data_IF_951898450207
#
_entry.id   IF_951898450207
#
_cell.length_a   1.000
_cell.length_b   1.000
_cell.length_c   1.000
_cell.angle_alpha   90.00
_cell.angle_beta   90.00
_cell.angle_gamma   90.00
#
_symmetry.space_group_name_H-M   'P 1'
#
loop_
_entity.id
_entity.type
_entity.pdbx_description
1 polymer ?
#
# COMPACT_ATOMS: atom_id res chain seq x y z
N UNK A 1 34.25 34.07 -8.14
CA UNK A 1 34.33 32.30 -7.35
C UNK A 1 33.16 32.76 -6.29
N UNK A 2 32.70 33.46 -5.67
CA UNK A 2 31.45 33.17 -4.66
C UNK A 2 30.24 32.54 -4.81
N UNK A 3 29.77 33.40 -6.45
CA UNK A 3 28.50 32.61 -6.83
C UNK A 3 28.98 30.85 -7.21
N UNK A 4 30.02 30.59 -7.41
CA UNK A 4 30.33 29.04 -7.21
C UNK A 4 29.80 28.59 -6.58
N UNK A 5 30.63 29.09 -4.98
CA UNK A 5 30.40 28.34 -3.82
C UNK A 5 28.66 28.95 -3.27
N UNK A 6 28.35 29.37 -3.69
CA UNK A 6 26.76 29.73 -3.14
C UNK A 6 25.87 28.61 -4.52
N UNK A 7 26.26 28.97 -5.26
CA UNK A 7 25.72 27.33 -6.23
C UNK A 7 25.78 25.95 -5.79
N UNK A 8 26.68 26.02 -5.37
CA UNK A 8 27.33 24.39 -4.59
C UNK A 8 26.73 24.03 -3.47
N UNK A 9 26.28 25.19 -2.50
CA UNK A 9 25.92 24.79 -1.20
C UNK A 9 23.82 25.05 -1.49
N UNK A 10 23.82 25.62 -2.43
CA UNK A 10 22.10 25.09 -3.08
C UNK A 10 21.73 23.75 -3.68
N UNK A 11 22.85 23.47 -4.56
CA UNK A 11 22.83 21.92 -4.92
C UNK A 11 23.15 20.99 -4.06
N UNK A 12 23.93 21.46 -3.21
CA UNK A 12 23.92 20.09 -1.93
C UNK A 12 22.86 20.54 -1.04
N UNK A 13 22.26 21.45 -0.44
CA UNK A 13 20.63 21.17 0.04
C UNK A 13 19.69 20.59 -0.67
N UNK A 14 19.61 20.82 -1.88
CA UNK A 14 18.50 20.32 -2.66
C UNK A 14 18.56 19.30 -2.55
N UNK A 15 19.65 18.29 -2.88
CA UNK A 15 20.07 16.88 -3.16
C UNK A 15 19.56 16.26 -1.50
N UNK A 16 20.14 16.83 -0.68
CA UNK A 16 19.72 16.32 0.40
C UNK A 16 18.21 16.06 0.93
N UNK A 17 17.69 17.41 0.54
CA UNK A 17 16.17 17.43 0.32
C UNK A 17 15.46 16.45 -0.61
N UNK A 18 16.02 15.88 -1.89
CA UNK A 18 15.49 15.27 -2.13
C UNK A 18 15.71 13.76 -1.63
N UNK A 19 17.30 13.24 -1.03
CA UNK A 19 17.36 12.20 -0.42
C UNK A 19 16.39 12.00 1.11
N UNK A 20 16.40 12.76 1.90
CA UNK A 20 15.34 12.96 2.68
C UNK A 20 13.91 12.68 2.12
N UNK A 21 13.25 13.17 1.29
CA UNK A 21 11.82 12.59 0.84
C UNK A 21 12.02 11.12 0.17
N UNK A 22 13.11 10.66 -0.46
CA UNK A 22 13.48 9.40 -0.89
C UNK A 22 13.16 8.59 0.29
N UNK A 23 13.61 9.00 1.33
CA UNK A 23 13.54 8.12 2.64
C UNK A 23 12.36 7.90 3.27
N UNK A 24 11.35 9.13 2.94
CA UNK A 24 10.34 8.80 3.64
C UNK A 24 9.39 8.23 2.70
N UNK A 25 9.32 8.50 1.57
CA UNK A 25 8.77 7.55 0.28
C UNK A 25 9.07 6.09 0.69
N UNK A 26 10.40 5.22 1.06
CA UNK A 26 10.54 4.01 1.36
C UNK A 26 10.32 3.84 3.14
N UNK A 27 9.96 4.27 3.68
CA UNK A 27 9.34 4.63 4.81
C UNK A 27 8.07 4.20 4.85
N UNK A 28 7.16 4.72 4.25
CA UNK A 28 5.60 4.61 3.80
C UNK A 28 5.45 3.38 3.23
N UNK A 29 6.19 2.88 2.15
CA UNK A 29 6.53 1.39 1.39
C UNK A 29 6.55 0.91 2.45
N UNK A 30 7.62 0.86 3.22
CA UNK A 30 8.03 -0.24 4.33
C UNK A 30 6.90 -0.83 5.22
N UNK A 31 6.48 0.53 5.50
CA UNK A 31 4.92 0.58 6.54
C UNK A 31 3.42 0.04 5.82
N UNK A 32 3.50 0.20 4.69
CA UNK A 32 2.68 -0.87 3.47
C UNK A 32 2.66 -1.91 3.49
N UNK A 33 3.90 -2.11 2.98
CA UNK A 33 4.34 -4.10 3.21
C UNK A 33 4.05 -4.44 4.37
N UNK A 34 4.29 -4.04 5.30
CA UNK A 34 4.04 -4.50 6.86
C UNK A 34 2.67 -4.95 6.86
N UNK A 35 1.78 -3.82 7.02
CA UNK A 35 0.29 -4.13 6.97
C UNK A 35 -0.45 -4.59 5.76
N UNK A 36 0.11 -4.99 4.91
CA UNK A 36 -0.19 -5.77 3.82
C UNK A 36 0.17 -7.16 4.53
N UNK A 37 1.44 -7.44 4.70
CA UNK A 37 1.78 -8.86 5.23
C UNK A 37 0.65 -9.39 6.49
N UNK A 38 0.47 -8.47 7.20
CA UNK A 38 -0.53 -8.39 8.48
C UNK A 38 -1.57 -8.77 7.95
N UNK A 39 -2.50 -8.26 7.22
CA UNK A 39 -3.65 -8.34 6.18
C UNK A 39 -3.78 -9.39 5.72
N UNK A 40 -2.92 -9.82 4.85
CA UNK A 40 -2.80 -10.83 4.64
C UNK A 40 -2.76 -12.18 5.22
N UNK A 41 -1.92 -12.24 6.29
CA UNK A 41 -2.15 -13.30 7.45
C UNK A 41 -3.82 -13.28 7.89
N UNK A 42 -3.92 -12.33 8.07
CA UNK A 42 -5.42 -12.06 8.59
C UNK A 42 -6.63 -12.81 7.70
N UNK A 43 -6.35 -12.05 6.72
CA UNK A 43 -7.54 -12.89 5.59
C UNK A 43 -7.67 -14.57 5.10
N UNK A 44 -6.28 -14.87 5.69
CA UNK A 44 -5.93 -16.47 5.48
C UNK A 44 -6.13 -17.04 6.44
N UNK A 45 -6.72 -16.39 7.97
CA UNK A 45 -7.41 -16.81 9.01
C UNK A 45 -8.58 -16.99 8.98
N UNK A 46 -9.13 -15.56 8.11
CA UNK A 46 -10.42 -15.59 8.39
C UNK A 46 -10.84 -16.68 7.08
N UNK A 47 -10.20 -17.21 6.18
CA UNK A 47 -10.51 -18.25 5.20
C UNK A 47 -10.90 -19.27 5.47
N UNK A 48 -10.16 -19.67 7.01
CA UNK A 48 -10.30 -20.63 7.54
C UNK A 48 -11.54 -21.06 8.56
N UNK A 49 -12.32 -20.15 8.54
CA UNK A 49 -13.10 -19.68 9.42
C UNK A 49 -14.48 -20.32 8.05
N UNK A 50 -14.41 -19.88 6.69
CA UNK A 50 -15.66 -20.10 5.89
C UNK A 50 -15.35 -21.89 5.42
N UNK A 51 -14.02 -22.88 5.83
CA UNK A 51 -13.98 -24.02 5.57
C UNK A 51 -14.43 -24.92 6.14
N UNK A 52 -14.51 -24.44 7.56
CA UNK A 52 -14.57 -24.68 8.75
C UNK A 52 -15.98 -25.33 9.00
N UNK A 53 -16.23 -27.03 8.39
CA UNK A 53 -17.42 -27.55 8.67
C UNK A 53 -18.58 -27.40 9.60
N UNK A 54 -20.02 -26.60 9.20
CA UNK A 54 -20.75 -26.62 10.16
C UNK A 54 -21.44 -27.46 10.85
N UNK A 55 -21.32 -27.40 12.15
CA UNK A 55 -22.24 -28.33 12.63
C UNK A 55 -24.18 -28.25 12.81
N UNK A 56 -24.57 -29.74 12.05
CA UNK A 56 -25.73 -29.42 12.08
C UNK A 56 -27.02 -29.67 12.98
N UNK A 57 -26.76 -29.24 14.17
CA UNK A 57 -27.41 -29.53 15.47
C UNK A 57 -27.69 -28.04 15.84
N UNK A 58 -27.61 -27.24 15.28
CA UNK A 58 -28.26 -25.72 15.57
C UNK A 58 -29.47 -24.86 14.59
N UNK A 59 -29.96 -24.33 15.52
CA UNK A 59 -31.49 -24.25 15.12
C UNK A 59 -31.57 -23.09 14.55
N UNK A 60 -30.43 -21.76 14.82
CA UNK A 60 -30.10 -20.66 14.91
C UNK A 60 -30.01 -20.07 13.03
N UNK A 61 -30.45 -20.07 11.97
CA UNK A 61 -30.21 -19.74 10.72
C UNK A 61 -29.58 -18.19 10.98
N UNK A 62 -30.33 -17.43 11.88
CA UNK A 62 -29.66 -15.75 11.80
C UNK A 62 -28.28 -15.64 12.14
N UNK A 63 -28.28 -16.27 13.40
CA UNK A 63 -26.98 -16.33 13.70
C UNK A 63 -25.67 -16.67 13.03
N UNK A 64 -25.83 -17.63 12.30
CA UNK A 64 -24.83 -18.42 10.93
C UNK A 64 -24.90 -17.22 9.96
N UNK A 65 -26.23 -16.54 9.42
CA UNK A 65 -25.87 -15.91 8.36
C UNK A 65 -25.25 -14.38 8.92
N UNK A 66 -25.23 -14.03 10.23
CA UNK A 66 -24.20 -12.67 10.51
C UNK A 66 -23.08 -12.89 10.61
N UNK A 67 -22.79 -14.41 11.28
CA UNK A 67 -21.34 -14.86 11.06
C UNK A 67 -20.48 -14.81 9.88
N UNK A 68 -21.31 -15.86 8.85
CA UNK A 68 -20.63 -15.38 7.58
C UNK A 68 -20.45 -14.30 7.07
N UNK A 69 -21.34 -13.54 7.01
CA UNK A 69 -21.66 -12.21 6.34
C UNK A 69 -20.20 -11.23 7.57
N UNK A 70 -19.82 -11.20 8.43
CA UNK A 70 -19.16 -11.00 9.39
C UNK A 70 -17.61 -11.06 8.99
N UNK A 71 -17.12 -12.60 8.43
CA UNK A 71 -16.08 -13.07 8.05
C UNK A 71 -15.65 -12.61 6.44
N UNK A 72 -16.95 -12.76 5.76
CA UNK A 72 -16.72 -12.19 4.64
C UNK A 72 -16.46 -11.13 4.00
N UNK A 73 -16.82 -10.33 5.04
CA UNK A 73 -16.82 -8.32 5.21
C UNK A 73 -15.03 -8.15 5.94
N UNK A 74 -14.85 -9.20 6.94
CA UNK A 74 -13.39 -8.58 7.37
C UNK A 74 -12.61 -9.42 6.15
N UNK A 75 -12.53 -10.37 5.35
CA UNK A 75 -11.76 -11.19 4.64
C UNK A 75 -11.47 -10.29 2.87
N UNK A 76 -12.62 -9.62 3.19
CA UNK A 76 -12.76 -8.44 1.64
C UNK A 76 -12.45 -7.33 2.21
N UNK A 77 -12.39 -6.68 3.57
CA UNK A 77 -11.83 -5.61 4.25
C UNK A 77 -10.34 -5.60 4.16
N UNK A 78 -9.52 -6.52 4.39
CA UNK A 78 -8.20 -7.43 4.73
C UNK A 78 -7.59 -7.05 3.07
N UNK A 79 -8.62 -8.18 2.35
CA UNK A 79 -8.34 -7.95 0.71
C UNK A 79 -7.95 -6.60 0.06
N UNK A 80 -9.12 -5.96 0.31
CA UNK A 80 -9.00 -4.32 -0.12
C UNK A 80 -7.68 -3.48 0.38
N UNK A 81 -7.25 -3.75 1.63
CA UNK A 81 -6.30 -3.42 2.24
C UNK A 81 -5.11 -3.32 1.30
N UNK A 82 -4.91 -4.95 1.39
CA UNK A 82 -3.62 -5.51 0.87
C UNK A 82 -3.28 -4.67 -0.84
N UNK A 83 -4.50 -4.84 -1.68
CA UNK A 83 -4.85 -3.94 -2.87
C UNK A 83 -4.65 -2.66 -2.99
N UNK A 84 -5.22 -1.97 -2.20
CA UNK A 84 -4.23 -0.41 -1.87
C UNK A 84 -3.29 -0.39 -1.37
N UNK A 85 -2.57 -1.02 -0.75
CA UNK A 85 -1.29 -0.67 -0.08
C UNK A 85 -0.33 -1.08 -0.87
N UNK A 86 -0.51 -2.41 -1.72
CA UNK A 86 0.26 -2.66 -2.23
C UNK A 86 0.45 -1.86 -4.14
N UNK A 87 -1.18 -1.26 -4.67
CA UNK A 87 -1.05 -0.04 -5.32
C UNK A 87 0.00 1.10 -5.50
N UNK A 88 -0.29 1.73 -3.74
CA UNK A 88 0.41 2.67 -3.35
C UNK A 88 1.81 2.30 -3.34
N UNK A 89 2.51 1.42 -2.48
CA UNK A 89 3.74 1.17 -3.09
C UNK A 89 4.46 0.86 -4.45
N UNK A 90 3.50 0.29 -5.05
CA UNK A 90 4.40 0.35 -6.41
C UNK A 90 3.92 1.69 -7.30
N UNK A 91 2.94 2.46 -6.95
CA UNK A 91 2.85 3.86 -7.60
C UNK A 91 3.51 5.07 -7.25
N UNK A 92 3.96 4.82 -5.92
CA UNK A 92 4.88 6.20 -5.22
C UNK A 92 6.31 6.31 -5.86
N UNK A 93 7.27 5.05 -5.88
CA UNK A 93 8.13 5.46 -6.53
C UNK A 93 8.58 5.08 -7.79
N UNK A 94 7.19 4.56 -8.81
CA UNK A 94 6.82 4.57 -10.22
C UNK A 94 6.81 6.38 -10.40
N UNK A 95 6.20 7.04 -9.14
CA UNK A 95 6.06 8.71 -9.62
C UNK A 95 7.21 9.31 -9.67
N UNK A 96 8.01 9.14 -8.34
CA UNK A 96 9.68 9.60 -7.93
C UNK A 96 10.54 9.50 -8.73
N UNK A 97 10.36 8.43 -9.88
CA UNK A 97 11.32 8.31 -10.65
C UNK A 97 11.48 8.58 -11.99
N UNK A 98 9.79 8.27 -12.09
CA UNK A 98 9.59 8.94 -13.61
C UNK A 98 8.75 9.83 -14.12
N UNK A 99 8.63 10.66 -13.20
CA UNK A 99 7.95 12.28 -12.94
C UNK A 99 8.96 12.95 -13.80
N UNK A 100 7.67 13.69 -15.19
CA UNK A 100 8.43 14.03 -15.47
C UNK A 100 9.07 15.88 -14.88
N UNK A 101 8.68 16.04 -13.73
CA UNK A 101 8.60 17.52 -13.21
C UNK A 101 9.63 17.14 -12.04
N UNK A 102 10.76 16.07 -12.09
CA UNK A 102 11.76 15.91 -11.01
C UNK A 102 11.38 15.74 -9.45
N UNK A 103 11.79 16.77 -8.92
CA UNK A 103 11.46 16.67 -7.21
C UNK A 103 10.36 17.01 -7.14
N UNK A 104 9.17 17.76 -7.72
CA UNK A 104 7.90 18.44 -7.57
C UNK A 104 7.08 16.49 -7.26
N UNK A 105 7.53 16.08 -8.66
CA UNK A 105 6.58 14.67 -8.55
C UNK A 105 7.00 13.61 -7.41
N UNK A 106 7.85 13.58 -6.88
CA UNK A 106 8.31 13.30 -5.53
C UNK A 106 8.00 13.68 -4.45
N UNK A 107 7.47 15.14 -4.24
CA UNK A 107 7.01 15.73 -3.22
C UNK A 107 5.28 15.32 -3.27
N UNK A 108 4.87 15.34 -4.51
CA UNK A 108 3.50 14.38 -4.64
C UNK A 108 3.45 13.16 -4.19
N UNK A 109 4.26 12.30 -4.71
CA UNK A 109 4.44 11.09 -4.34
C UNK A 109 3.78 10.93 -2.56
N UNK A 110 5.28 11.23 -1.86
CA UNK A 110 4.53 11.59 -0.50
C UNK A 110 3.66 12.42 -0.06
N UNK A 111 3.25 13.23 -0.59
CA UNK A 111 1.82 14.23 0.27
C UNK A 111 1.16 12.82 -0.06
N UNK A 112 0.36 12.49 -1.40
CA UNK A 112 -0.43 11.30 -1.36
C UNK A 112 -0.55 10.00 -0.67
N UNK A 113 1.36 9.68 -0.35
CA UNK A 113 0.92 8.20 0.54
C UNK A 113 1.32 9.16 2.25
N UNK A 114 0.89 10.08 2.58
CA UNK A 114 1.08 10.13 3.73
C UNK A 114 -0.57 10.15 3.79
N UNK A 115 -1.72 10.90 3.14
CA UNK A 115 -2.91 11.38 3.20
C UNK A 115 -3.76 9.90 2.73
N UNK A 116 -3.38 8.74 1.87
CA UNK A 116 -3.66 7.32 1.84
C UNK A 116 -3.60 6.48 3.66
N UNK A 117 -2.51 7.04 4.38
CA UNK A 117 -2.04 6.28 5.71
C UNK A 117 -3.71 6.21 6.41
N UNK A 118 -3.93 7.06 6.51
CA UNK A 118 -5.02 7.15 7.80
C UNK A 118 -6.23 6.22 7.02
N UNK A 119 -6.65 6.21 5.94
CA UNK A 119 -7.58 5.67 4.94
C UNK A 119 -7.05 3.75 5.40
N UNK A 120 -5.78 3.38 5.01
CA UNK A 120 -5.44 1.91 4.82
C UNK A 120 -5.66 1.33 6.27
N UNK A 121 -4.82 2.41 6.86
CA UNK A 121 -4.97 2.12 8.44
C UNK A 121 -6.19 1.55 9.31
N UNK A 122 -7.33 2.98 8.83
CA UNK A 122 -8.52 2.46 9.24
C UNK A 122 -9.30 1.22 8.75
N UNK A 123 -9.53 1.22 7.43
CA UNK A 123 -9.95 0.21 6.56
C UNK A 123 -8.85 -1.60 7.34
N UNK A 124 -7.77 -0.94 7.83
CA UNK A 124 -6.95 -2.68 8.62
C UNK A 124 -7.85 -2.75 9.90
N UNK A 125 -8.23 -1.88 10.35
CA UNK A 125 -8.42 -2.34 11.51
C UNK A 125 -9.48 -2.11 11.67
N UNK A 126 -10.93 -1.95 10.87
CA UNK A 126 -12.21 -1.97 10.89
C UNK A 126 -12.36 -3.52 10.49
N UNK A 127 -11.59 -4.19 9.47
CA UNK A 127 -11.39 -5.08 9.19
C UNK A 127 -11.22 -6.39 10.37
N UNK A 128 -10.18 -6.04 11.21
CA UNK A 128 -9.49 -6.51 12.35
C UNK A 128 -10.87 -6.88 13.29
N UNK A 129 -11.43 -5.60 13.91
CA UNK A 129 -12.49 -5.59 14.65
C UNK A 129 -13.74 -6.49 14.45
N UNK A 130 -13.39 -6.69 12.89
CA UNK A 130 -15.04 -7.57 12.05
C UNK A 130 -14.27 -8.59 12.58
N UNK A 131 -13.33 -9.29 12.64
CA UNK A 131 -12.74 -10.82 12.56
C UNK A 131 -12.75 -10.65 14.06
N UNK A 132 -12.41 -10.41 14.93
CA UNK A 132 -12.57 -10.66 16.24
C UNK A 132 -14.42 -10.89 16.54
N UNK A 133 -15.24 -9.72 16.43
CA UNK A 133 -16.51 -10.23 16.51
C UNK A 133 -17.48 -11.36 15.92
N UNK A 134 -16.94 -11.83 14.49
CA UNK A 134 -16.69 -12.98 13.86
C UNK A 134 -16.00 -13.93 14.42
N UNK A 135 -15.19 -13.95 15.22
CA UNK A 135 -14.34 -14.97 15.94
C UNK A 135 -15.51 -15.65 17.46
N UNK A 136 -15.23 -14.22 18.26
CA UNK A 136 -16.57 -14.39 18.95
C UNK A 136 -18.08 -15.39 18.59
N UNK A 137 -18.39 -14.36 17.17
CA UNK A 137 -19.48 -15.64 17.35
C UNK A 137 -19.46 -17.19 16.86
N UNK A 138 -17.88 -17.31 16.06
CA UNK A 138 -18.08 -18.73 16.10
C UNK A 138 -17.93 -19.69 17.23
N UNK A 139 -17.40 -19.28 18.58
CA UNK A 139 -17.29 -20.05 19.46
C UNK A 139 -18.37 -20.62 20.06
N UNK A 140 -19.37 -19.17 20.09
CA UNK A 140 -21.04 -19.63 20.11
C UNK A 140 -22.03 -20.66 19.11
N UNK A 141 -21.12 -20.57 18.26
CA UNK A 141 -21.96 -21.54 17.36
C UNK A 141 -21.23 -23.02 17.68
N UNK A 142 -19.83 -23.45 17.49
CA UNK A 142 -19.44 -24.36 18.05
C UNK A 142 -19.30 -25.28 19.46
N UNK A 143 -19.63 -24.49 20.59
CA UNK A 143 -19.46 -24.72 21.69
C UNK A 143 -21.09 -25.02 22.06
N UNK A 144 -20.98 -25.82 23.34
CA UNK A 144 -22.26 -25.70 24.20
C UNK A 144 -22.36 -24.68 24.93
N UNK A 145 -23.56 -23.57 24.95
CA UNK A 145 -23.44 -22.33 26.06
C UNK A 145 -22.81 -22.18 26.74
N UNK A 146 -22.88 -23.43 28.50
CA UNK A 146 -21.54 -23.13 29.42
C UNK A 146 -20.68 -22.91 28.85
N UNK A 147 -19.67 -23.75 28.34
CA UNK A 147 -18.41 -23.34 27.47
C UNK A 147 -18.10 -22.46 27.05
N UNK A 148 -18.97 -22.16 25.95
CA UNK A 148 -19.05 -20.86 24.76
C UNK A 148 -18.85 -19.68 26.38
N UNK A 149 -20.00 -19.46 27.29
CA UNK A 149 -19.79 -18.29 27.95
C UNK A 149 -18.36 -18.13 28.77
N UNK A 150 -17.67 -18.98 28.92
CA UNK A 150 -16.69 -19.10 29.95
C UNK A 150 -15.59 -18.66 29.12
N UNK A 151 -15.51 -19.26 27.67
CA UNK A 151 -14.24 -18.59 26.41
C UNK A 151 -15.13 -17.49 25.94
N UNK A 152 -15.77 -16.89 25.70
CA UNK A 152 -16.14 -15.51 25.26
C UNK A 152 -15.52 -14.67 25.80
N UNK A 153 -15.72 -14.56 27.38
CA UNK A 153 -15.45 -13.51 28.42
C UNK A 153 -14.18 -13.61 27.90
N UNK A 154 -12.87 -13.72 28.15
CA UNK A 154 -11.60 -13.39 28.05
C UNK A 154 -11.15 -12.91 26.46
N UNK A 155 -12.04 -13.66 25.79
CA UNK A 155 -11.61 -13.49 24.04
C UNK A 155 -12.68 -11.85 23.94
N UNK A 156 -13.81 -11.56 24.84
CA UNK A 156 -14.48 -10.32 24.66
C UNK A 156 -13.43 -9.17 25.37
N UNK A 157 -12.66 -9.40 26.69
CA UNK A 157 -12.37 -8.62 27.21
C UNK A 157 -10.35 -8.11 26.10
N UNK A 158 -10.42 -9.51 25.95
CA UNK A 158 -8.92 -8.84 24.71
C UNK A 158 -9.81 -7.96 23.29
N UNK A 159 -10.58 -8.18 22.78
CA UNK A 159 -11.09 -7.34 21.89
C UNK A 159 -11.38 -6.54 22.20
N UNK A 160 -11.79 -6.29 23.35
CA UNK A 160 -12.39 -4.82 24.09
C UNK A 160 -10.86 -4.02 24.40
N UNK A 161 -9.78 -4.58 24.86
CA UNK A 161 -8.63 -4.11 24.97
C UNK A 161 -7.87 -3.63 23.92
N UNK A 162 -8.19 -4.41 22.87
CA UNK A 162 -7.55 -3.99 21.28
C UNK A 162 -8.31 -2.65 21.13
N UNK A 163 -9.46 -2.60 21.26
CA UNK A 163 -10.19 -1.21 20.55
C UNK A 163 -9.91 0.19 21.29
N UNK A 164 -9.76 -0.68 22.44
CA UNK A 164 -9.03 0.46 23.49
C UNK A 164 -7.62 1.17 22.80
N UNK A 165 -6.82 0.06 22.73
CA UNK A 165 -5.39 0.29 22.02
C UNK A 165 -5.21 1.16 21.28
N UNK A 166 -6.41 0.73 19.98
CA UNK A 166 -6.68 1.33 18.63
C UNK A 166 -6.96 2.66 18.61
N UNK A 167 -8.18 3.44 19.61
CA UNK A 167 -8.57 4.52 19.44
C UNK A 167 -7.22 5.27 20.49
N UNK A 168 -6.40 4.70 21.39
CA UNK A 168 -5.07 5.63 21.82
C UNK A 168 -4.75 5.72 20.94
N UNK A 169 -4.05 4.57 20.49
CA UNK A 169 -3.06 4.58 19.17
C UNK A 169 -3.34 5.89 17.68
N UNK A 170 -4.44 5.96 17.99
CA UNK A 170 -5.47 6.13 16.63
C UNK A 170 -5.11 7.88 17.11
N UNK A 171 -5.61 7.88 18.57
CA UNK A 171 -5.25 9.53 18.98
C UNK A 171 -3.96 10.17 19.56
N UNK A 172 -2.83 8.97 19.77
CA UNK A 172 -1.54 9.65 19.86
C UNK A 172 -0.90 9.83 18.00
N UNK A 173 -1.93 9.20 17.10
CA UNK A 173 -0.79 9.23 15.96
C UNK A 173 -1.63 10.17 15.12
N UNK A 174 -2.49 11.20 15.54
CA UNK A 174 -3.27 12.08 14.93
C UNK A 174 -2.35 13.01 15.14
N UNK A 175 -1.13 13.41 14.72
CA UNK A 175 -0.52 14.87 15.14
C UNK A 175 -1.23 15.68 13.80
N UNK A 176 -1.48 16.98 14.66
CA UNK A 176 -2.38 18.58 14.30
C UNK A 176 -0.97 18.39 13.15
N UNK A 177 -1.94 19.04 12.05
CA UNK A 177 -1.11 19.17 11.01
C UNK A 177 -0.43 20.34 10.32
N UNK A 178 -0.51 21.13 12.09
CA UNK A 178 0.31 22.48 12.51
C UNK A 178 1.87 21.89 13.11
N UNK A 179 1.80 20.98 13.56
CA UNK A 179 3.18 20.00 14.09
C UNK A 179 4.03 19.31 13.17
N UNK A 180 3.26 18.92 12.29
CA UNK A 180 3.68 17.78 11.40
C UNK A 180 5.06 18.45 10.21
N UNK A 181 6.16 17.90 10.85
CA UNK A 181 7.50 18.57 10.06
C UNK A 181 7.72 17.64 9.41
N UNK A 182 6.66 18.41 7.88
CA UNK A 182 7.66 17.62 6.95
C UNK A 182 9.10 18.11 6.04
N UNK A 183 9.65 17.32 5.42
CA UNK A 183 10.87 17.15 4.59
C UNK A 183 11.16 18.84 3.80
N UNK A 184 9.52 19.07 3.61
CA UNK A 184 9.24 20.06 2.52
C UNK A 184 10.01 21.38 3.42
N UNK A 185 10.93 21.89 2.93
CA UNK A 185 11.29 23.35 3.46
C UNK A 185 10.96 24.10 2.35
N UNK A 186 9.65 25.44 2.21
CA UNK A 186 8.94 25.90 1.71
C UNK A 186 9.74 26.75 1.02
N UNK A 187 11.07 27.32 1.68
CA UNK A 187 11.73 28.47 1.05
C UNK A 187 12.24 27.61 -0.33
N UNK A 188 12.75 26.30 -0.48
CA UNK A 188 13.49 26.03 -1.76
C UNK A 188 12.03 26.01 -2.89
N UNK A 189 10.82 25.93 -2.98
CA UNK A 189 9.88 25.84 -3.94
C UNK A 189 10.36 26.49 -4.79
N UNK A 190 10.68 27.58 -4.86
CA UNK A 190 11.58 28.65 -6.22
C UNK A 190 13.03 27.89 -6.87
N UNK A 191 12.93 27.40 -6.13
CA UNK A 191 14.12 25.77 -6.64
C UNK A 191 14.50 24.94 -7.20
N UNK A 192 13.27 24.19 -6.63
CA UNK A 192 12.48 22.96 -7.24
C UNK A 192 12.07 22.45 -8.32
N UNK A 193 11.32 24.10 -9.08
CA UNK A 193 11.33 24.29 -10.38
C UNK A 193 12.21 24.94 -11.43
N UNK A 194 13.84 24.57 -10.87
CA UNK A 194 14.96 25.20 -11.81
C UNK A 194 15.50 23.66 -12.24
N UNK A 195 15.52 22.79 -12.01
CA UNK A 195 14.95 21.33 -12.47
C UNK A 195 15.01 20.75 -13.38
N UNK A 196 13.68 21.68 -13.99
CA UNK A 196 12.98 21.83 -15.39
C UNK A 196 13.91 22.70 -16.23
N UNK A 197 14.88 23.10 -15.97
CA UNK A 197 15.61 23.86 -17.26
C UNK A 197 15.87 23.39 -18.48
N UNK A 198 15.54 21.79 -19.02
CA UNK A 198 15.74 20.85 -20.22
C UNK A 198 14.09 21.78 -21.19
N UNK A 199 12.85 21.70 -20.23
CA UNK A 199 11.48 22.65 -20.67
C UNK A 199 11.79 24.48 -20.83
N UNK A 200 12.71 24.40 -20.15
CA UNK A 200 12.57 26.33 -20.19
C UNK A 200 13.76 26.80 -21.50
N UNK A 201 14.15 25.55 -22.36
CA UNK A 201 15.04 26.09 -23.31
C UNK A 201 14.24 26.25 -24.06
N UNK A 202 14.19 27.26 -24.73
CA UNK A 202 13.00 27.13 -26.04
C UNK A 202 13.86 26.25 -27.14
N UNK A 203 13.41 25.55 -27.75
CA UNK A 203 14.17 24.59 -29.00
C UNK A 203 14.42 26.05 -30.12
N UNK A 204 15.93 26.34 -29.23
CA UNK A 204 16.60 27.24 -30.60
C UNK A 204 17.00 26.52 -31.62
N UNK A 205 16.58 26.03 -32.65
CA UNK A 205 16.77 24.67 -32.99
C UNK A 205 15.88 24.10 -34.00
N UNK A 206 14.51 24.96 -34.31
CA UNK A 206 13.69 24.51 -35.27
C UNK A 206 14.74 25.02 -37.15
N UNK A 207 15.84 23.97 -36.93
CA UNK A 207 16.39 24.01 -38.28
C UNK A 207 15.28 23.74 -38.85
N UNK A 208 15.23 25.11 -40.03
CA UNK A 208 14.49 24.99 -41.35
C UNK A 208 15.24 24.00 -42.10
N UNK A 209 14.47 23.00 -42.21
CA UNK A 209 14.53 21.30 -43.30
C UNK A 209 13.54 21.67 -44.05
N UNK A 210 13.12 22.91 -44.70
CA UNK A 210 12.64 23.26 -46.12
C UNK A 210 13.13 22.09 -47.14
N UNK A 211 12.34 21.07 -47.35
CA UNK A 211 12.61 20.47 -48.65
C UNK A 211 12.72 19.35 -48.52
N UNK A 212 12.28 18.43 -48.70
CA UNK A 212 12.11 16.43 -48.78
C UNK A 212 11.27 16.03 -48.95
N UNK A 213 10.43 15.46 -50.34
CA UNK A 213 9.66 14.88 -50.73
C UNK A 213 9.87 13.46 -50.55
N UNK A 214 8.97 12.32 -50.47
CA UNK A 214 8.86 11.20 -50.40
C UNK A 214 9.59 10.25 -49.03
N UNK A 215 8.84 9.42 -48.99
CA UNK A 215 9.45 8.20 -48.32
C UNK A 215 8.21 8.15 -47.14
N UNK A 216 7.55 7.02 -48.21
CA UNK A 216 6.83 5.48 -47.28
C UNK A 216 8.05 4.80 -46.75
N UNK A 217 7.86 4.71 -45.26
CA UNK A 217 8.18 3.40 -44.51
C UNK A 217 7.31 3.43 -43.18
N UNK A 218 6.58 2.26 -43.60
CA UNK A 218 5.84 1.04 -42.40
C UNK A 218 5.32 1.56 -40.91
N UNK A 219 4.27 1.28 -41.09
CA UNK A 219 3.20 0.71 -40.34
C UNK A 219 4.42 -0.47 -39.89
N UNK A 220 4.78 -0.60 -38.43
CA UNK A 220 5.20 -1.62 -37.44
C UNK A 220 4.20 -2.44 -36.88
N UNK A 221 4.23 -3.66 -37.36
CA UNK A 221 2.99 -4.62 -36.85
C UNK A 221 2.89 -4.71 -35.06
N UNK A 222 1.78 -4.83 -34.74
CA UNK A 222 1.09 -5.46 -33.97
C UNK A 222 1.82 -7.50 -33.24
N UNK A 223 2.85 -6.77 -33.21
CA UNK A 223 3.11 -8.45 -32.90
C UNK A 223 2.28 -9.63 -31.23
N UNK A 224 1.35 -10.02 -32.34
CA UNK A 224 0.93 -11.23 -31.30
C UNK A 224 1.86 -12.05 -30.64
N UNK A 225 2.33 -12.00 -29.32
CA UNK A 225 2.16 -13.85 -28.80
C UNK A 225 3.56 -14.25 -29.13
N UNK A 226 4.22 -14.46 -27.46
CA UNK A 226 5.14 -15.34 -27.80
C UNK A 226 5.11 -15.41 -25.78
N UNK A 227 4.24 -16.75 -25.66
CA UNK A 227 4.33 -17.40 -24.48
C UNK A 227 5.90 -17.60 -23.86
N UNK A 228 6.03 -17.58 -22.44
CA UNK A 228 7.24 -18.43 -22.16
C UNK A 228 7.03 -19.74 -21.87
N UNK A 229 7.75 -20.20 -22.54
CA UNK A 229 7.90 -21.84 -21.90
C UNK A 229 8.85 -22.15 -20.99
N UNK A 230 7.80 -22.62 -20.02
CA UNK A 230 8.27 -22.73 -18.69
C UNK A 230 9.40 -24.62 -19.12
N UNK A 231 10.45 -24.18 -18.53
CA UNK A 231 11.51 -25.37 -18.75
C UNK A 231 11.36 -26.10 -17.62
N UNK A 232 10.22 -27.22 -17.24
CA UNK A 232 9.84 -28.36 -16.45
C UNK A 232 11.18 -28.98 -16.82
N UNK A 233 12.96 -28.59 -15.58
CA UNK A 233 13.53 -29.96 -16.00
C UNK A 233 13.02 -31.01 -14.64
N UNK A 234 12.43 -31.99 -15.22
CA UNK A 234 12.19 -33.30 -13.91
C UNK A 234 13.67 -33.69 -13.69
N UNK A 235 13.36 -33.81 -12.48
CA UNK A 235 14.85 -34.77 -11.84
C UNK A 235 14.33 -35.70 -10.72
N UNK A 236 14.26 -36.76 -11.74
CA UNK A 236 13.92 -38.38 -11.33
C UNK A 236 14.89 -38.68 -10.71
N UNK A 237 14.72 -38.68 -9.02
CA UNK A 237 15.32 -39.59 -8.60
C UNK A 237 14.83 -40.81 -7.48
N UNK A 238 15.42 -41.99 -8.81
CA UNK A 238 14.97 -43.19 -8.45
C UNK A 238 16.36 -43.50 -6.80
N UNK A 239 15.42 -44.11 -6.03
CA UNK A 239 15.97 -45.05 -5.22
C UNK A 239 15.60 -45.69 -4.82
N UNK A 240 15.86 -46.97 -5.09
CA UNK A 240 15.39 -48.19 -4.43
C UNK A 240 16.08 -48.79 -3.06
N UNK A 241 15.17 -48.84 -2.05
CA UNK A 241 16.09 -49.99 -1.31
C UNK A 241 14.93 -50.49 -0.14
#
# INVERSE_FOLDING_TARGET
MLQLKKNKIVTHVSEGQVEIRQMEVDWYCGNYQTISGQAAMLAGFAFNFITAPMPKDQENTLLEFIYFYCVCAAMGAELGVIVISSYLSVWAPSLALRGKRGATDLHKACDTLRDYQALVFTCFMCGWVIYFIASVLQVWIFYRKSIATFVSIPFSIFTLAIIWYLFDLRWKLSLPEDQVVSGKIAHFRRYENIGDIADGLPASGSASRAGGAGGDYFAVGQDEGDEPKILVSGRTTQRSS
#
